data_IF_412332245011
#
_entry.id   IF_412332245011
#
_cell.length_a   1.000
_cell.length_b   1.000
_cell.length_c   1.000
_cell.angle_alpha   90.00
_cell.angle_beta   90.00
_cell.angle_gamma   90.00
#
_symmetry.space_group_name_H-M   'P 1'
#
loop_
_entity.id
_entity.type
_entity.pdbx_description
1 polymer ?
#
# COMPACT_ATOMS: atom_id res chain seq x y z
N UNK A 1 29.16 -25.74 33.14
CA UNK A 1 29.39 -25.19 31.63
C UNK A 1 28.41 -24.97 30.62
N UNK A 2 26.95 -24.91 30.74
CA UNK A 2 26.13 -25.41 30.14
C UNK A 2 25.80 -23.61 29.68
N UNK A 3 26.03 -22.78 30.47
CA UNK A 3 25.47 -21.31 30.10
C UNK A 3 25.85 -20.73 29.14
N UNK A 4 27.14 -20.67 28.89
CA UNK A 4 27.57 -19.74 27.66
C UNK A 4 27.89 -20.37 26.16
N UNK A 5 27.22 -21.74 26.08
CA UNK A 5 26.33 -22.18 24.48
C UNK A 5 25.01 -21.68 24.59
N UNK A 6 24.19 -21.31 25.43
CA UNK A 6 22.63 -20.79 25.48
C UNK A 6 22.93 -19.42 25.08
N UNK A 7 23.82 -19.07 25.51
CA UNK A 7 23.66 -17.27 25.15
C UNK A 7 25.01 -17.20 23.88
N UNK A 8 25.32 -17.74 23.69
CA UNK A 8 25.66 -17.93 21.97
C UNK A 8 24.71 -17.94 21.19
N UNK A 9 23.80 -19.17 21.39
CA UNK A 9 22.58 -19.18 20.21
C UNK A 9 21.46 -18.25 20.99
N UNK A 10 21.18 -17.76 21.75
CA UNK A 10 20.18 -16.45 21.71
C UNK A 10 21.13 -15.18 21.07
N UNK A 11 21.88 -15.02 21.10
CA UNK A 11 22.68 -13.78 20.52
C UNK A 11 22.47 -13.66 19.39
N UNK A 12 22.84 -15.45 18.67
CA UNK A 12 22.88 -15.68 17.01
C UNK A 12 21.93 -15.22 16.40
N UNK A 13 20.46 -15.98 17.14
CA UNK A 13 19.21 -15.49 16.44
C UNK A 13 18.81 -14.00 16.78
N UNK A 14 18.87 -13.24 17.76
CA UNK A 14 18.97 -11.75 17.77
C UNK A 14 19.55 -11.41 16.88
N UNK A 15 20.86 -11.40 16.15
CA UNK A 15 21.70 -11.08 15.12
C UNK A 15 20.60 -11.14 13.79
N UNK A 16 20.37 -13.00 13.96
CA UNK A 16 19.79 -12.79 12.73
C UNK A 16 18.48 -12.39 11.99
N UNK A 17 17.35 -12.41 13.32
CA UNK A 17 16.34 -11.13 12.61
C UNK A 17 16.73 -9.90 12.70
N UNK A 18 17.81 -9.74 13.36
CA UNK A 18 18.26 -7.94 12.74
C UNK A 18 18.56 -8.08 11.37
N UNK A 19 19.14 -8.90 10.66
CA UNK A 19 19.91 -9.25 9.59
C UNK A 19 18.62 -9.05 8.47
N UNK A 20 17.79 -9.84 8.92
CA UNK A 20 16.65 -10.49 8.03
C UNK A 20 16.07 -8.95 7.73
N UNK A 21 15.27 -8.03 9.27
CA UNK A 21 14.98 -7.09 9.13
C UNK A 21 15.73 -6.05 8.18
N UNK A 22 16.65 -6.23 8.67
CA UNK A 22 17.69 -4.91 8.03
C UNK A 22 17.33 -4.93 6.45
N UNK A 23 17.48 -6.46 5.98
CA UNK A 23 17.59 -7.03 4.49
C UNK A 23 16.55 -6.66 3.75
N UNK A 24 14.86 -6.36 4.28
CA UNK A 24 13.81 -6.20 4.08
C UNK A 24 13.70 -4.82 3.91
N UNK A 25 13.95 -3.89 4.77
CA UNK A 25 14.29 -2.41 4.77
C UNK A 25 14.87 -2.01 3.26
N UNK A 26 15.93 -2.66 3.32
CA UNK A 26 16.81 -2.11 1.96
C UNK A 26 16.39 -2.64 0.80
N UNK A 27 15.21 -3.77 0.80
CA UNK A 27 14.92 -3.96 -0.35
C UNK A 27 13.41 -3.10 -0.68
N UNK A 28 13.54 -2.65 0.02
CA UNK A 28 11.70 -1.74 0.14
C UNK A 28 12.86 -0.70 -0.65
N UNK A 29 13.32 0.46 0.07
CA UNK A 29 14.05 1.22 -0.14
C UNK A 29 14.81 0.89 -1.78
N UNK A 30 15.18 0.07 -2.05
CA UNK A 30 15.77 -0.24 -3.35
C UNK A 30 14.78 -0.12 -4.37
N UNK A 31 13.47 -1.02 -4.39
CA UNK A 31 12.67 -0.90 -5.11
C UNK A 31 12.02 0.48 -5.23
N UNK A 32 11.92 1.46 -4.05
CA UNK A 32 11.20 2.36 -4.23
C UNK A 32 12.55 3.33 -4.77
N UNK A 33 13.63 3.59 -4.83
CA UNK A 33 14.78 4.15 -5.38
C UNK A 33 14.86 3.59 -7.02
N UNK A 34 14.51 2.69 -6.90
CA UNK A 34 14.64 2.15 -8.50
C UNK A 34 13.93 3.01 -9.58
N UNK A 35 13.32 3.34 -9.21
CA UNK A 35 11.80 4.20 -9.94
C UNK A 35 11.01 3.11 -10.81
N UNK A 36 10.79 1.63 -10.11
CA UNK A 36 10.12 0.72 -11.04
C UNK A 36 8.93 1.03 -9.88
N UNK A 37 7.87 1.12 -10.71
CA UNK A 37 6.31 1.35 -10.34
C UNK A 37 5.85 -0.02 -10.31
N UNK A 38 5.82 -0.95 -9.77
CA UNK A 38 4.87 -1.82 -9.65
C UNK A 38 3.23 -1.97 -10.12
N UNK A 39 2.94 -2.53 -11.30
CA UNK A 39 2.06 -2.96 -12.05
C UNK A 39 0.63 -3.05 -10.99
N UNK A 40 -0.16 -1.57 -10.87
CA UNK A 40 -1.03 -1.42 -10.18
C UNK A 40 -1.65 -0.29 -10.02
N UNK A 41 -2.33 0.83 -9.78
CA UNK A 41 -3.40 1.78 -9.46
C UNK A 41 -1.77 2.99 -9.10
N UNK A 42 -1.52 2.57 -8.03
CA UNK A 42 -0.40 3.52 -7.59
C UNK A 42 1.57 3.32 -8.17
N UNK A 43 1.07 2.86 -8.70
CA UNK A 43 2.63 2.49 -10.02
C UNK A 43 2.25 3.40 -11.29
N UNK A 44 1.33 3.47 -11.95
CA UNK A 44 0.50 4.01 -13.14
C UNK A 44 0.75 5.31 -13.17
N UNK A 45 0.05 5.51 -11.39
CA UNK A 45 0.45 7.21 -11.16
C UNK A 45 1.67 7.84 -11.50
N UNK A 46 2.25 7.32 -10.30
CA UNK A 46 3.47 7.56 -10.27
C UNK A 46 4.11 7.95 -11.78
N UNK A 47 4.28 6.79 -12.57
CA UNK A 47 4.86 6.67 -13.63
C UNK A 47 4.03 7.93 -14.27
N UNK A 48 2.69 8.41 -14.87
CA UNK A 48 1.94 9.28 -15.19
C UNK A 48 2.41 10.58 -14.71
N UNK A 49 2.95 10.81 -13.49
CA UNK A 49 3.10 12.13 -12.61
C UNK A 49 4.92 12.12 -13.28
N UNK A 50 5.65 11.12 -13.45
CA UNK A 50 7.64 11.43 -14.09
C UNK A 50 6.57 11.40 -15.56
N UNK A 51 6.22 11.00 -16.50
CA UNK A 51 6.09 11.27 -17.73
C UNK A 51 5.48 12.78 -18.17
N UNK A 52 4.39 13.38 -17.12
CA UNK A 52 3.80 14.09 -17.51
C UNK A 52 4.56 15.80 -16.84
N UNK A 53 5.07 15.71 -15.43
CA UNK A 53 5.77 16.99 -14.91
C UNK A 53 4.49 17.17 -14.34
N UNK A 54 3.16 16.39 -14.27
CA UNK A 54 2.23 16.96 -13.38
C UNK A 54 1.59 15.90 -11.99
N UNK A 55 2.18 16.83 -11.06
CA UNK A 55 1.63 15.97 -9.41
C UNK A 55 -0.39 15.51 -9.57
N UNK A 56 0.16 14.04 -9.97
CA UNK A 56 -1.35 13.85 -9.69
C UNK A 56 -1.70 13.04 -8.12
N UNK A 57 -1.12 13.38 -7.41
CA UNK A 57 -1.27 12.51 -6.31
C UNK A 57 -2.54 13.06 -5.61
N UNK A 58 -3.38 14.35 -5.69
CA UNK A 58 -4.16 15.23 -5.19
C UNK A 58 -5.20 14.61 -5.95
N UNK A 59 -5.88 13.42 -6.97
CA UNK A 59 -6.46 12.50 -7.67
C UNK A 59 -6.53 11.49 -6.19
N UNK A 60 -5.73 11.34 -5.87
CA UNK A 60 -5.79 9.91 -4.53
C UNK A 60 -6.36 10.14 -3.40
N UNK A 61 -5.56 11.95 -3.12
CA UNK A 61 -5.70 12.24 -1.84
C UNK A 61 -7.71 12.67 -1.92
N UNK A 62 -8.05 13.75 -3.37
CA UNK A 62 -9.43 13.87 -3.58
C UNK A 62 -10.18 12.60 -3.43
N UNK A 63 -10.31 11.50 -3.53
CA UNK A 63 -10.54 10.32 -3.83
C UNK A 63 -10.97 9.60 -1.94
N UNK A 64 -9.98 9.76 -1.41
CA UNK A 64 -9.82 9.51 0.05
C UNK A 64 -10.63 10.70 0.67
N UNK A 65 -10.99 12.12 0.64
CA UNK A 65 -11.07 12.90 1.24
C UNK A 65 -12.97 13.23 0.58
N UNK A 66 -13.15 12.90 0.08
CA UNK A 66 -14.61 12.66 -0.51
C UNK A 66 -14.97 11.10 -1.37
N UNK A 67 -14.26 10.14 0.21
CA UNK A 67 -14.92 8.42 -0.15
C UNK A 67 -16.17 8.70 0.71
N UNK A 68 -16.54 9.48 1.72
CA UNK A 68 -17.71 9.37 2.13
C UNK A 68 -18.36 10.42 1.11
N UNK A 69 -18.79 10.82 0.37
CA UNK A 69 -19.68 11.43 -0.78
C UNK A 69 -19.85 10.27 -1.68
N UNK A 70 -18.78 9.33 -2.22
CA UNK A 70 -18.89 8.25 -3.10
C UNK A 70 -19.88 7.16 -2.52
N UNK A 71 -19.48 7.05 -1.00
CA UNK A 71 -20.40 6.00 0.02
C UNK A 71 -21.71 6.10 -0.21
N UNK A 72 -21.88 7.65 0.00
CA UNK A 72 -23.03 8.68 0.40
C UNK A 72 -23.86 8.25 -1.39
N UNK A 73 -23.26 8.25 -2.14
CA UNK A 73 -23.60 8.23 -3.87
C UNK A 73 -23.81 6.70 -4.48
N UNK A 74 -23.53 6.51 -3.66
CA UNK A 74 -23.97 4.61 -4.07
C UNK A 74 -24.90 4.25 -3.02
N UNK A 75 -24.77 4.59 -1.79
CA UNK A 75 -26.21 4.55 -1.12
C UNK A 75 -27.53 4.33 -1.68
N UNK A 76 -27.46 5.72 -1.93
CA UNK A 76 -29.04 6.72 -3.00
C UNK A 76 -28.77 5.35 -4.05
N UNK A 77 -27.66 5.40 -4.80
CA UNK A 77 -27.98 4.34 -6.03
C UNK A 77 -28.85 3.38 -5.45
N UNK A 78 -28.23 2.38 -4.49
CA UNK A 78 -28.82 1.18 -4.00
C UNK A 78 -30.59 1.33 -3.89
N UNK A 79 -30.57 2.59 -3.23
CA UNK A 79 -31.91 2.72 -2.88
C UNK A 79 -32.95 2.96 -3.30
N UNK A 80 -32.42 3.68 -4.65
CA UNK A 80 -33.39 3.88 -6.04
C UNK A 80 -33.52 2.61 -6.94
N UNK A 81 -32.22 1.67 -6.54
CA UNK A 81 -32.46 0.63 -7.61
C UNK A 81 -33.19 -0.41 -6.82
N UNK A 82 -33.64 -0.42 -5.46
CA UNK A 82 -34.42 -1.12 -5.05
C UNK A 82 -35.73 -0.57 -4.53
N UNK A 83 -36.37 0.44 -4.94
CA UNK A 83 -37.07 1.04 -5.46
C UNK A 83 -37.95 1.39 -6.27
N UNK A 84 -37.26 1.19 -7.56
CA UNK A 84 -38.13 0.72 -8.99
C UNK A 84 -38.62 -0.54 -8.93
N UNK A 85 -39.80 -0.75 -9.20
CA UNK A 85 -40.87 -1.77 -9.41
C UNK A 85 -40.08 -2.20 -10.90
N UNK A 86 -39.69 -3.59 -11.01
CA UNK A 86 -39.70 -4.25 -11.90
C UNK A 86 -40.50 -4.38 -13.41
N UNK A 87 -40.16 -3.92 -14.23
CA UNK A 87 -40.83 -3.69 -15.26
C UNK A 87 -40.67 -4.45 -16.33
N UNK A 88 -41.58 -6.01 -16.11
CA UNK A 88 -42.06 -6.62 -16.68
C UNK A 88 -42.88 -5.89 -17.66
#
# INVERSE_FOLDING_TARGET
>A
MTNKRHDRIGRFIAWSKFAIGLCMLLLMVTLFASGYTLPGVFGEVVRHNQATDIDASPLFYSEVENMSDLEDGVRVMMEQARSMPSSE
#
